data_IF_399865941319
#
_entry.id   IF_399865941319
#
_cell.length_a   1.000
_cell.length_b   1.000
_cell.length_c   1.000
_cell.angle_alpha   90.00
_cell.angle_beta   90.00
_cell.angle_gamma   90.00
#
_symmetry.space_group_name_H-M   'P 1'
#
loop_
_entity.id
_entity.type
_entity.pdbx_description
1 polymer ?
#
# COMPACT_ATOMS: atom_id res chain seq x y z
N UNK A 1 20.60 1.49 16.99
CA UNK A 1 19.58 0.60 17.00
C UNK A 1 19.58 -0.21 16.14
N UNK A 2 20.14 -1.95 16.26
CA UNK A 2 20.26 -2.93 14.94
C UNK A 2 18.90 -3.31 14.20
N UNK A 3 19.12 -3.01 12.82
CA UNK A 3 17.82 -3.19 11.72
C UNK A 3 17.43 -4.57 11.97
N UNK A 4 16.19 -5.33 12.05
CA UNK A 4 15.84 -6.58 11.62
C UNK A 4 16.08 -7.01 10.20
N UNK A 5 16.63 -8.00 10.29
CA UNK A 5 16.73 -8.81 8.81
C UNK A 5 15.40 -9.21 8.13
N UNK A 6 15.39 -9.22 7.03
CA UNK A 6 14.03 -9.64 5.95
C UNK A 6 14.46 -10.80 5.58
N UNK A 7 13.24 -11.64 5.12
CA UNK A 7 13.75 -13.17 4.69
C UNK A 7 14.64 -13.45 2.96
N UNK A 8 14.87 -12.09 2.83
CA UNK A 8 15.54 -11.82 1.67
C UNK A 8 15.19 -12.69 0.34
N UNK A 9 13.95 -12.93 -0.15
CA UNK A 9 13.31 -13.56 -1.04
C UNK A 9 13.23 -12.39 -2.23
N UNK A 10 13.25 -11.10 -1.93
CA UNK A 10 13.17 -10.25 -2.94
C UNK A 10 11.38 -9.73 -2.95
N UNK A 11 10.85 -10.23 -2.13
CA UNK A 11 9.32 -9.70 -1.55
C UNK A 11 9.05 -9.10 -0.56
N UNK A 12 8.03 -8.41 -0.02
CA UNK A 12 8.38 -7.48 1.05
C UNK A 12 7.06 -8.09 1.69
N UNK A 13 6.98 -8.90 2.92
CA UNK A 13 6.09 -9.87 3.39
C UNK A 13 4.93 -8.98 4.41
N UNK A 14 4.09 -9.34 4.75
CA UNK A 14 3.12 -8.51 5.46
C UNK A 14 2.17 -7.79 4.50
N UNK A 15 1.39 -6.89 5.12
CA UNK A 15 0.50 -5.99 5.11
C UNK A 15 0.93 -4.89 4.99
N UNK A 16 0.85 -3.36 3.78
CA UNK A 16 1.41 -2.10 4.19
C UNK A 16 0.74 -1.59 5.17
N UNK A 17 -0.08 -1.78 5.84
CA UNK A 17 -1.04 -1.07 6.92
C UNK A 17 -0.84 -2.17 7.89
N UNK A 18 0.01 -3.28 8.41
CA UNK A 18 0.16 -3.67 9.51
C UNK A 18 0.80 -3.08 10.61
N UNK A 19 0.16 -3.10 11.90
CA UNK A 19 1.45 -2.68 13.14
C UNK A 19 1.97 -3.48 13.64
N UNK A 20 3.04 -4.05 13.78
CA UNK A 20 3.40 -4.82 14.01
C UNK A 20 5.18 -5.01 14.41
N UNK A 21 5.83 -6.02 15.36
CA UNK A 21 7.09 -5.69 15.50
C UNK A 21 8.19 -6.47 14.07
N UNK A 22 9.30 -5.52 13.99
CA UNK A 22 9.71 -6.19 12.62
C UNK A 22 10.54 -7.42 12.82
N UNK A 23 10.22 -7.87 11.33
CA UNK A 23 10.54 -9.51 11.68
C UNK A 23 10.28 -10.37 10.07
N UNK A 24 10.71 -11.61 9.97
CA UNK A 24 11.12 -11.89 8.71
C UNK A 24 9.65 -12.03 8.05
N UNK A 25 8.58 -12.37 8.84
CA UNK A 25 7.06 -12.57 8.11
C UNK A 25 6.46 -11.19 8.34
N UNK A 26 7.06 -9.67 8.60
CA UNK A 26 6.31 -8.72 8.61
C UNK A 26 7.46 -7.91 7.92
N UNK A 27 8.10 -7.89 7.28
CA UNK A 27 8.57 -7.04 6.25
C UNK A 27 8.47 -5.78 6.23
N UNK A 28 6.73 -5.88 5.70
CA UNK A 28 6.06 -3.88 5.83
C UNK A 28 6.87 -3.11 7.00
N UNK A 29 7.21 -3.83 8.36
CA UNK A 29 7.44 -2.66 8.89
C UNK A 29 9.29 -2.68 8.87
N UNK A 30 9.77 -3.78 8.75
CA UNK A 30 11.16 -3.67 8.36
C UNK A 30 11.51 -2.51 7.89
N UNK A 31 10.91 -2.42 6.49
CA UNK A 31 11.13 -1.33 5.81
C UNK A 31 11.17 0.07 6.40
N UNK A 32 9.92 0.06 6.96
CA UNK A 32 10.02 1.39 7.89
C UNK A 32 11.16 1.68 8.82
N UNK A 33 10.98 0.55 9.58
CA UNK A 33 12.75 0.42 10.68
C UNK A 33 13.45 0.88 10.02
N UNK A 34 14.04 0.43 8.63
CA UNK A 34 15.41 0.96 8.08
C UNK A 34 15.67 2.03 7.41
N UNK A 35 14.48 2.76 6.76
CA UNK A 35 14.61 4.23 6.32
C UNK A 35 14.32 4.76 7.33
N UNK A 36 14.10 4.85 8.31
CA UNK A 36 14.00 5.61 10.23
C UNK A 36 15.70 5.72 10.59
N UNK A 37 16.12 4.29 10.79
CA UNK A 37 17.65 4.05 11.04
C UNK A 37 18.66 4.86 9.92
N UNK A 38 18.37 4.51 8.89
CA UNK A 38 18.68 5.55 7.79
C UNK A 38 19.06 6.93 7.96
N UNK A 39 17.66 7.43 8.80
CA UNK A 39 17.92 8.66 8.39
C UNK A 39 17.25 9.52 7.41
N UNK A 40 15.78 8.46 6.50
CA UNK A 40 15.39 8.92 5.40
C UNK A 40 14.14 9.67 5.94
N UNK A 41 13.75 8.68 7.04
CA UNK A 41 12.39 9.36 7.59
C UNK A 41 12.39 9.32 8.84
N UNK A 42 11.43 9.90 9.66
CA UNK A 42 10.95 10.20 11.05
C UNK A 42 10.39 9.50 11.60
N UNK A 43 10.67 8.84 13.05
CA UNK A 43 9.26 8.27 13.87
C UNK A 43 10.34 7.28 14.40
N UNK A 44 9.45 6.32 15.70
CA UNK A 44 10.21 4.83 15.85
C UNK A 44 10.34 3.88 15.36
N UNK A 45 11.90 4.05 15.64
CA UNK A 45 12.06 2.46 15.09
C UNK A 45 13.03 1.74 15.95
N UNK A 46 12.60 0.80 16.59
CA UNK A 46 12.66 -0.05 17.46
C UNK A 46 12.60 -1.54 16.67
N UNK A 47 13.31 -2.57 17.56
CA UNK A 47 13.64 -3.91 17.37
C UNK A 47 11.69 -4.48 17.34
N UNK A 48 11.36 -3.97 18.14
CA UNK A 48 9.75 -4.21 18.49
C UNK A 48 8.76 -3.38 18.24
N UNK A 49 9.42 -2.29 17.14
CA UNK A 49 8.09 -1.04 17.09
C UNK A 49 8.78 -0.21 15.78
N UNK A 50 8.03 -0.63 14.45
CA UNK A 50 8.37 0.57 13.47
C UNK A 50 6.99 0.44 12.90
N UNK A 51 6.25 1.14 13.34
CA UNK A 51 4.35 1.19 12.63
C UNK A 51 4.63 1.99 11.12
N UNK A 52 3.72 1.71 9.95
CA UNK A 52 3.97 2.70 9.10
C UNK A 52 3.09 3.88 9.42
N UNK A 53 3.87 4.99 9.23
CA UNK A 53 3.08 6.31 9.47
C UNK A 53 1.44 6.67 8.50
N UNK A 54 0.81 7.92 9.14
CA UNK A 54 -0.43 8.19 8.33
C UNK A 54 -0.51 8.97 7.22
N UNK A 55 -0.95 8.82 6.78
CA UNK A 55 -1.40 9.81 5.10
C UNK A 55 -1.68 11.51 6.07
N UNK A 56 -2.27 11.90 5.21
CA UNK A 56 -2.55 13.82 5.16
C UNK A 56 -4.48 13.40 5.62
N UNK A 57 -4.73 12.40 4.88
CA UNK A 57 -6.31 11.82 5.29
C UNK A 57 -7.11 10.98 6.58
N UNK A 58 -5.77 10.97 7.22
CA UNK A 58 -6.12 9.89 8.58
C UNK A 58 -5.85 8.46 7.98
N UNK A 59 -5.52 7.85 7.22
CA UNK A 59 -5.26 7.00 6.66
C UNK A 59 -3.38 5.84 6.51
N UNK A 60 -3.05 5.28 6.34
CA UNK A 60 -1.98 4.76 6.41
C UNK A 60 -1.50 4.68 5.08
N UNK A 61 -0.20 4.97 5.04
CA UNK A 61 0.98 4.64 3.89
C UNK A 61 2.08 4.17 4.16
N UNK A 62 2.03 2.25 3.16
CA UNK A 62 2.92 1.27 3.69
C UNK A 62 3.57 0.74 2.59
N UNK A 63 4.17 0.16 2.53
CA UNK A 63 4.64 -0.91 1.45
C UNK A 63 4.55 -2.45 1.46
N UNK A 64 3.89 -3.41 0.91
CA UNK A 64 3.96 -4.87 0.52
C UNK A 64 3.92 -5.04 -0.85
N UNK A 65 4.16 -6.19 -1.17
CA UNK A 65 4.33 -7.30 -2.26
C UNK A 65 3.10 -7.31 -2.83
N UNK A 66 2.89 -7.37 -4.48
CA UNK A 66 1.42 -7.88 -4.84
C UNK A 66 0.14 -7.25 -4.67
N UNK A 67 0.21 -6.10 -3.88
CA UNK A 67 -1.20 -5.74 -3.68
C UNK A 67 -2.01 -5.17 -4.99
N UNK A 68 -3.08 -5.76 -5.12
CA UNK A 68 -3.83 -5.71 -6.13
C UNK A 68 -3.92 -6.05 -7.55
N UNK A 69 -3.05 -7.20 -7.17
CA UNK A 69 -2.32 -8.38 -8.52
C UNK A 69 -1.40 -7.35 -9.23
N UNK A 70 -1.03 -6.56 -8.96
CA UNK A 70 0.78 -5.70 -9.12
C UNK A 70 2.07 -6.42 -9.67
N UNK A 71 2.77 -6.70 -10.18
CA UNK A 71 3.75 -7.40 -10.06
C UNK A 71 4.86 -6.65 -9.64
N UNK A 72 5.22 -7.44 -8.33
CA UNK A 72 6.39 -6.96 -7.85
C UNK A 72 5.96 -5.95 -6.18
N UNK A 73 7.17 -5.42 -6.05
CA UNK A 73 6.49 -4.19 -4.85
C UNK A 73 5.95 -3.11 -5.14
N UNK A 74 5.02 -2.63 -4.55
CA UNK A 74 4.19 -1.99 -4.44
C UNK A 74 3.94 -1.02 -3.19
N UNK A 75 3.60 0.69 -3.26
CA UNK A 75 3.16 1.29 -2.24
C UNK A 75 1.70 1.45 -2.23
N UNK A 76 0.97 1.64 -0.76
CA UNK A 76 -0.34 1.34 -0.71
C UNK A 76 -0.46 2.58 0.01
N UNK A 77 -1.84 3.32 0.39
CA UNK A 77 -2.07 4.34 1.05
C UNK A 77 -3.73 3.71 1.17
N UNK A 78 -4.53 3.81 2.33
CA UNK A 78 -5.97 3.59 2.90
C UNK A 78 -6.45 4.92 2.92
N UNK A 79 -7.69 4.92 3.27
CA UNK A 79 -8.46 6.09 3.77
C UNK A 79 -8.93 6.98 2.25
N UNK A 80 -9.07 6.78 1.40
CA UNK A 80 -8.71 7.87 0.34
C UNK A 80 -9.91 7.81 -0.07
N UNK A 81 -10.55 9.11 -0.44
CA UNK A 81 -11.95 9.35 -1.15
C UNK A 81 -11.93 8.92 -2.21
N UNK A 82 -12.62 8.57 -2.91
CA UNK A 82 -12.93 7.70 -4.84
C UNK A 82 -12.73 8.51 -5.43
N UNK A 83 -12.46 10.08 -5.42
CA UNK A 83 -12.10 11.67 -6.30
C UNK A 83 -11.08 11.73 -6.04
N UNK A 84 -10.46 11.62 -4.78
CA UNK A 84 -8.98 11.88 -5.06
C UNK A 84 -8.17 10.21 -5.47
N UNK A 85 -8.44 9.09 -4.85
CA UNK A 85 -8.06 8.05 -5.86
C UNK A 85 -8.23 7.83 -7.49
N UNK A 86 -9.33 8.59 -7.62
CA UNK A 86 -9.10 8.61 -9.13
C UNK A 86 -8.62 9.80 -9.86
N UNK A 87 -8.39 11.10 -8.68
CA UNK A 87 -7.73 12.20 -9.61
C UNK A 87 -6.22 12.13 -9.65
N UNK A 88 -5.62 11.07 -8.32
CA UNK A 88 -3.94 10.46 -8.42
C UNK A 88 -3.93 9.74 -9.65
N UNK A 89 -4.67 8.85 -10.15
CA UNK A 89 -4.67 7.84 -11.43
C UNK A 89 -4.44 8.38 -12.56
N UNK A 90 -5.61 9.15 -12.59
CA UNK A 90 -5.51 10.11 -13.86
C UNK A 90 -4.19 11.05 -13.81
N UNK A 91 -4.08 11.39 -12.99
CA UNK A 91 -2.61 12.40 -12.86
C UNK A 91 -0.88 11.55 -13.12
N UNK A 92 -1.10 9.92 -13.04
CA UNK A 92 0.15 9.62 -12.82
C UNK A 92 0.03 7.93 -13.12
N UNK A 93 -0.99 8.08 -14.10
CA UNK A 93 -1.12 6.59 -14.82
C UNK A 93 -1.87 6.69 -15.62
N UNK A 94 -3.41 6.26 -15.86
CA UNK A 94 -4.65 6.02 -17.13
C UNK A 94 -5.56 6.53 -16.36
N UNK A 95 -6.27 6.80 -15.50
CA UNK A 95 -7.41 6.78 -14.88
C UNK A 95 -8.60 5.08 -15.03
N UNK A 96 -8.25 4.96 -14.93
CA UNK A 96 -8.76 3.53 -14.79
C UNK A 96 -8.22 2.36 -13.80
N UNK A 97 -8.88 2.24 -12.54
CA UNK A 97 -8.57 1.71 -10.88
C UNK A 97 -8.19 -0.07 -11.15
N UNK A 98 -8.57 -0.51 -12.44
CA UNK A 98 -8.22 -2.33 -12.21
C UNK A 98 -6.61 -2.37 -13.53
N UNK A 99 -5.85 -1.62 -14.43
CA UNK A 99 -5.05 -1.60 -14.83
C UNK A 99 -3.99 -0.75 -14.76
N UNK A 100 -2.88 -0.36 -15.21
CA UNK A 100 -2.05 0.05 -15.15
C UNK A 100 -0.85 0.13 -14.06
N UNK A 101 -0.36 1.08 -13.42
CA UNK A 101 0.91 0.43 -12.46
C UNK A 101 0.08 1.22 -11.19
N UNK A 102 -0.66 2.40 -11.14
CA UNK A 102 -1.75 2.68 -10.16
C UNK A 102 -3.46 1.98 -10.06
N UNK A 103 -3.56 1.42 -8.61
CA UNK A 103 -4.80 0.34 -8.68
C UNK A 103 -5.42 0.52 -7.86
N UNK A 104 -6.75 1.16 -7.78
CA UNK A 104 -7.24 1.08 -6.46
C UNK A 104 -8.67 0.20 -6.45
N UNK A 105 -8.33 0.00 -4.90
CA UNK A 105 -9.84 -0.91 -4.46
C UNK A 105 -10.56 -0.70 -2.67
N UNK A 106 -11.75 -1.01 -2.59
CA UNK A 106 -12.03 -0.75 -1.43
C UNK A 106 -11.33 -0.91 -0.34
N UNK A 107 -11.33 -0.31 0.65
CA UNK A 107 -10.99 -0.16 1.86
C UNK A 107 -10.56 -1.27 2.69
N UNK A 108 -9.84 -2.00 2.94
CA UNK A 108 -9.35 -3.50 3.27
C UNK A 108 -9.09 -4.64 2.35
N UNK A 109 -9.45 -4.07 1.24
CA UNK A 109 -9.34 -5.22 0.23
C UNK A 109 -7.76 -5.64 -0.65
N UNK A 110 -6.81 -5.12 -0.34
CA UNK A 110 -5.71 -5.06 -0.69
C UNK A 110 -5.34 -6.33 0.39
N UNK A 111 -4.62 -7.40 -0.36
CA UNK A 111 -4.27 -8.86 -0.06
C UNK A 111 -2.76 -9.18 -0.49
N UNK A 112 -2.04 -9.91 0.28
CA UNK A 112 -0.63 -9.82 0.56
C UNK A 112 -1.10 -11.36 -0.61
N UNK A 113 0.32 -11.59 -1.29
CA UNK A 113 0.68 -12.81 -2.26
C UNK A 113 0.81 -13.83 -1.36
N UNK A 114 0.45 -14.97 -2.01
CA UNK A 114 0.01 -15.46 -3.11
C UNK A 114 -1.90 -14.78 -3.92
N UNK A 115 -2.31 -14.55 -2.74
CA UNK A 115 -3.80 -14.09 -2.25
C UNK A 115 -4.17 -12.58 -3.30
N UNK A 116 -3.48 -11.77 -3.83
CA UNK A 116 -3.96 -10.86 -3.90
C UNK A 116 -4.84 -10.74 -5.50
N UNK A 117 -5.46 -10.39 -5.34
CA UNK A 117 -6.45 -10.16 -6.81
C UNK A 117 -6.82 -8.83 -7.28
N UNK A 118 -6.52 -8.58 -8.50
CA UNK A 118 -7.42 -7.13 -8.90
C UNK A 118 -8.60 -6.85 -8.54
N UNK A 119 -8.47 -5.35 -8.49
CA UNK A 119 -9.59 -4.72 -8.13
C UNK A 119 -10.96 -4.66 -8.98
N UNK A 120 -12.54 -4.54 -8.42
CA UNK A 120 -13.32 -4.70 -9.03
C UNK A 120 -13.12 -2.75 -9.74
N UNK A 121 -13.80 -2.41 -10.75
CA UNK A 121 -14.12 -1.61 -11.42
C UNK A 121 -14.68 -0.44 -10.31
N UNK A 122 -14.12 0.35 -10.13
CA UNK A 122 -14.53 1.20 -9.29
C UNK A 122 -14.21 2.80 -9.78
N UNK A 123 -13.61 2.87 -11.15
CA UNK A 123 -13.47 4.01 -11.73
C UNK A 123 -12.95 4.01 -12.94
N UNK A 124 -13.48 4.46 -14.22
CA UNK A 124 -12.53 4.59 -15.48
C UNK A 124 -13.26 4.09 -16.72
N UNK A 125 -12.76 4.12 -18.00
CA UNK A 125 -13.33 4.59 -18.80
C UNK A 125 -14.67 2.57 -19.16
N UNK A 126 -14.56 2.02 -18.64
CA UNK A 126 -15.57 1.00 -18.33
C UNK A 126 -16.45 0.99 -17.52
N UNK A 127 -16.62 1.95 -16.20
CA UNK A 127 -17.31 2.11 -14.99
C UNK A 127 -18.24 2.93 -15.60
N UNK A 128 -19.71 2.34 -15.39
CA UNK A 128 -20.98 3.01 -15.83
C UNK A 128 -21.38 3.77 -14.37
N UNK A 129 -20.65 4.61 -14.17
CA UNK A 129 -20.53 5.99 -13.24
C UNK A 129 -19.83 5.27 -11.59
N UNK A 130 -19.23 6.09 -10.71
CA UNK A 130 -18.53 5.43 -9.74
C UNK A 130 -19.45 4.82 -8.72
N UNK A 131 -19.45 3.52 -8.89
CA UNK A 131 -20.35 2.29 -7.53
C UNK A 131 -20.14 2.64 -6.58
N UNK A 132 -19.11 3.51 -5.85
CA UNK A 132 -19.08 3.60 -4.87
C UNK A 132 -18.53 5.19 -3.97
N UNK A 133 -18.91 5.86 -4.08
CA UNK A 133 -18.90 7.23 -4.40
C UNK A 133 -19.09 7.80 -2.98
N UNK A 134 -18.98 6.94 -2.07
CA UNK A 134 -18.79 7.00 -0.55
C UNK A 134 -18.42 6.43 0.69
N UNK A 135 -17.22 5.84 -0.19
CA UNK A 135 -16.37 4.80 0.69
C UNK A 135 -15.04 4.98 0.22
N UNK A 136 -14.26 4.84 1.38
CA UNK A 136 -12.99 4.70 1.31
C UNK A 136 -12.56 3.89 0.64
N UNK A 137 -11.55 3.91 -0.05
CA UNK A 137 -10.64 3.21 -0.93
C UNK A 137 -9.15 3.31 -0.40
N UNK A 138 -8.20 2.01 -0.36
CA UNK A 138 -6.74 1.71 -0.53
C UNK A 138 -6.50 2.37 -2.19
N UNK A 139 -5.71 3.02 -2.79
CA UNK A 139 -4.56 2.99 -3.77
C UNK A 139 -3.45 2.45 -3.88
N UNK A 140 -2.66 1.51 -4.20
CA UNK A 140 -1.83 0.95 -4.61
C UNK A 140 -0.40 1.56 -5.91
N UNK A 141 0.62 1.88 -5.62
CA UNK A 141 1.19 2.21 -7.30
C UNK A 141 2.55 1.59 -6.94
N UNK A 142 2.75 0.49 -7.81
CA UNK A 142 4.09 -0.49 -8.36
C UNK A 142 5.52 0.82 -8.18
N UNK A 143 6.21 -0.02 -7.49
CA UNK A 143 7.66 0.44 -7.26
C UNK A 143 8.73 -0.56 -8.11
#
# INVERSE_FOLDING_TARGET
AIAVAGGGNGLIAGRFNDVAAPATATESNNFWQHTRLAGFTTGEATATKADPPNNSQGGVLGVESGAFAITGNVVCTSNIPWKTAQAVDIALDDGNNITGTIRTGLAGAAAVLPTATAPTGIYGGAVAVPSDTDTLHTVCMKI
#
